data_IF_088540129186
#
_entry.id   IF_088540129186
#
_cell.length_a   1.000
_cell.length_b   1.000
_cell.length_c   1.000
_cell.angle_alpha   90.00
_cell.angle_beta   90.00
_cell.angle_gamma   90.00
#
_symmetry.space_group_name_H-M   'P 1'
#
loop_
_entity.id
_entity.type
_entity.pdbx_description
1 polymer ?
#
# COMPACT_ATOMS: atom_id res chain seq x y z
N UNK A 1 -8.60 -4.62 -2.54
CA UNK A 1 -7.03 -4.50 -3.38
C UNK A 1 -5.93 -5.67 -3.33
N UNK A 2 -5.65 -5.33 -4.70
CA UNK A 2 -4.51 -6.43 -4.94
C UNK A 2 -3.15 -5.63 -4.07
N UNK A 3 -3.38 -5.17 -3.06
CA UNK A 3 -1.88 -5.33 -2.65
C UNK A 3 -1.28 -6.73 -1.97
N UNK A 4 0.38 -6.64 -2.65
CA UNK A 4 1.18 -7.33 -2.05
C UNK A 4 1.94 -7.20 -0.77
N UNK A 5 1.92 -8.17 0.10
CA UNK A 5 2.61 -7.53 1.65
C UNK A 5 3.37 -8.88 1.58
N UNK A 6 4.68 -8.31 2.58
CA UNK A 6 5.61 -8.81 3.06
C UNK A 6 6.15 -8.58 3.87
N UNK A 7 6.07 -9.71 5.48
CA UNK A 7 6.89 -9.39 6.68
C UNK A 7 6.32 -10.30 7.48
N UNK A 8 7.20 -9.74 8.89
CA UNK A 8 6.77 -10.48 9.71
C UNK A 8 6.44 -9.68 11.23
N UNK A 9 5.44 -9.05 11.33
CA UNK A 9 4.56 -8.29 12.37
C UNK A 9 4.11 -9.32 13.36
N UNK A 10 4.26 -9.68 14.38
CA UNK A 10 3.39 -9.74 15.44
C UNK A 10 2.78 -8.59 16.03
N UNK A 11 1.20 -8.77 16.28
CA UNK A 11 0.85 -7.17 16.41
C UNK A 11 1.05 -7.02 17.37
N UNK A 12 1.37 -5.46 18.57
CA UNK A 12 1.18 -4.98 19.67
C UNK A 12 1.05 -5.14 20.24
N UNK A 13 -0.43 -5.30 20.34
CA UNK A 13 -1.84 -4.63 21.11
C UNK A 13 -2.00 -5.96 22.24
N UNK A 14 -1.19 -5.18 23.37
CA UNK A 14 -2.13 -6.29 24.40
C UNK A 14 -3.22 -6.45 24.51
N UNK A 15 -3.48 -7.09 25.72
CA UNK A 15 -4.98 -7.59 26.03
C UNK A 15 -6.03 -5.73 26.12
N UNK A 16 -5.25 -4.51 26.16
CA UNK A 16 -5.83 -3.52 26.03
C UNK A 16 -6.55 -3.01 24.92
N UNK A 17 -5.51 -3.75 23.58
CA UNK A 17 -5.52 -2.98 22.61
C UNK A 17 -5.68 -4.42 21.39
N UNK A 18 -6.29 -5.01 21.33
CA UNK A 18 -6.97 -6.23 20.81
C UNK A 18 -7.05 -6.07 19.36
N UNK A 19 -6.69 -6.55 17.94
CA UNK A 19 -7.02 -6.85 16.56
C UNK A 19 -7.28 -8.00 16.41
N UNK A 20 -7.65 -8.12 15.02
CA UNK A 20 -8.01 -9.57 14.09
C UNK A 20 -7.05 -10.08 13.84
N UNK A 21 -5.69 -9.71 13.71
CA UNK A 21 -4.85 -10.33 13.01
C UNK A 21 -3.50 -10.58 14.66
N UNK A 22 -3.67 -10.56 15.24
CA UNK A 22 -2.78 -10.69 16.71
C UNK A 22 -2.40 -11.63 16.74
N UNK A 23 -0.81 -12.33 16.89
CA UNK A 23 -0.08 -13.02 16.77
C UNK A 23 0.01 -13.88 15.48
N UNK A 24 -0.78 -13.23 14.29
CA UNK A 24 -1.00 -13.89 12.93
C UNK A 24 0.77 -13.02 12.25
N UNK A 25 1.28 -13.42 11.35
CA UNK A 25 1.96 -13.15 10.24
C UNK A 25 1.19 -12.25 9.66
N UNK A 26 1.41 -10.71 8.97
CA UNK A 26 1.58 -10.18 8.01
C UNK A 26 2.10 -8.58 8.38
N UNK A 27 2.02 -8.02 7.25
CA UNK A 27 2.99 -6.70 6.91
C UNK A 27 2.19 -5.74 7.41
N UNK A 28 1.00 -5.21 6.93
CA UNK A 28 0.59 -4.34 6.85
C UNK A 28 -1.17 -4.95 7.41
N UNK A 29 -2.07 -4.27 8.10
CA UNK A 29 -3.29 -4.44 8.20
C UNK A 29 -4.43 -3.01 8.19
N UNK A 30 -5.53 -3.56 7.88
CA UNK A 30 -6.48 -2.69 7.92
C UNK A 30 -7.10 -2.16 9.50
N UNK A 31 -7.12 -0.90 9.95
CA UNK A 31 -7.55 -0.67 11.31
C UNK A 31 -8.84 -0.21 11.11
N UNK A 32 -9.92 -0.49 11.66
CA UNK A 32 -10.79 0.27 11.95
C UNK A 32 -10.93 0.48 13.57
N UNK A 33 -10.81 1.87 13.73
CA UNK A 33 -10.22 1.91 15.17
C UNK A 33 -11.71 2.14 15.82
N UNK A 34 -12.81 2.47 15.30
CA UNK A 34 -13.98 2.19 16.30
C UNK A 34 -14.54 0.68 16.30
N UNK A 35 -14.27 -0.18 15.48
CA UNK A 35 -14.51 -1.40 15.45
C UNK A 35 -13.48 -2.05 16.83
N UNK A 36 -12.46 -1.36 17.11
CA UNK A 36 -11.52 -2.46 17.71
C UNK A 36 -11.50 -1.79 18.83
N UNK A 37 -11.41 -0.64 18.96
CA UNK A 37 -10.76 0.22 20.20
C UNK A 37 -12.21 0.96 21.14
N UNK A 38 -12.14 1.41 22.24
CA UNK A 38 -13.81 1.45 22.43
C UNK A 38 -12.87 3.25 22.48
N UNK A 39 -13.82 4.58 22.49
CA UNK A 39 -14.14 5.82 22.76
C UNK A 39 -13.36 6.22 23.18
N UNK A 40 -12.79 5.79 24.75
CA UNK A 40 -11.89 6.29 25.63
C UNK A 40 -10.73 6.15 25.55
N UNK A 41 -10.06 4.87 24.64
CA UNK A 41 -8.70 4.81 24.27
C UNK A 41 -8.75 5.62 22.98
N UNK A 42 -9.41 5.92 21.92
CA UNK A 42 -9.64 7.13 20.98
C UNK A 42 -9.43 8.51 21.28
N UNK A 43 -10.36 8.97 22.56
CA UNK A 43 -9.68 10.44 23.07
C UNK A 43 -8.60 10.69 24.26
N UNK A 44 -8.13 9.00 24.45
CA UNK A 44 -6.71 9.70 24.72
C UNK A 44 -5.52 9.38 23.77
N UNK A 45 -5.90 9.15 22.57
CA UNK A 45 -4.83 8.89 22.34
C UNK A 45 -5.12 9.01 20.32
N UNK A 46 -5.79 10.49 20.16
CA UNK A 46 -6.24 11.23 19.20
C UNK A 46 -5.42 10.46 17.83
N UNK A 47 -3.65 10.27 18.08
CA UNK A 47 -3.34 9.69 16.96
C UNK A 47 -3.87 8.41 15.98
N UNK A 48 -4.40 7.42 16.91
CA UNK A 48 -5.23 6.51 16.42
C UNK A 48 -6.77 6.86 15.63
N UNK A 49 -6.90 8.15 15.23
CA UNK A 49 -7.93 8.56 14.30
C UNK A 49 -7.25 8.29 13.24
N UNK A 50 -8.35 7.70 11.96
CA UNK A 50 -8.32 7.77 10.65
C UNK A 50 -8.06 9.14 10.04
N UNK A 51 -7.06 9.89 9.12
CA UNK A 51 -6.52 10.51 8.46
C UNK A 51 -8.24 10.81 7.54
N UNK A 52 -8.74 10.38 7.20
CA UNK A 52 -10.33 10.44 6.26
C UNK A 52 -10.93 9.27 6.69
N UNK A 53 -12.33 8.93 6.33
CA UNK A 53 -13.00 8.06 6.56
C UNK A 53 -13.22 7.19 7.63
N UNK A 54 -13.11 6.58 7.82
CA UNK A 54 -12.82 4.79 9.02
C UNK A 54 -12.40 4.28 8.82
N UNK A 55 -11.10 4.32 8.36
CA UNK A 55 -10.16 3.03 8.12
C UNK A 55 -8.80 3.57 7.96
N UNK A 56 -7.57 2.63 8.21
CA UNK A 56 -6.32 3.22 7.58
C UNK A 56 -5.21 1.90 8.06
N UNK A 57 -3.98 2.03 7.16
CA UNK A 57 -3.32 0.87 7.47
C UNK A 57 -2.54 0.33 8.17
N UNK A 58 -2.26 -0.27 8.94
CA UNK A 58 -1.14 0.21 9.90
C UNK A 58 -0.30 -1.23 10.06
N UNK A 59 1.37 -0.36 10.26
CA UNK A 59 2.61 -1.68 10.21
C UNK A 59 2.81 -1.68 11.48
N UNK A 60 3.40 -2.64 12.28
CA UNK A 60 3.60 -2.77 13.43
C UNK A 60 5.11 -3.20 13.35
N UNK A 61 5.65 -3.45 14.44
CA UNK A 61 6.65 -3.77 15.12
C UNK A 61 7.13 -4.89 14.90
N UNK A 62 8.19 -5.76 14.59
CA UNK A 62 8.45 -7.33 14.54
C UNK A 62 8.72 -7.86 15.50
N UNK A 63 8.58 -8.88 16.27
CA UNK A 63 8.31 -9.82 16.92
C UNK A 63 9.73 -11.20 16.64
N UNK A 64 10.61 -11.84 17.28
CA UNK A 64 10.74 -12.74 16.76
C UNK A 64 11.99 -13.61 18.42
N UNK A 65 11.74 -14.78 18.59
CA UNK A 65 12.20 -15.06 20.06
C UNK A 65 11.97 -14.19 21.01
N UNK A 66 10.69 -13.49 21.14
CA UNK A 66 10.22 -12.46 22.59
C UNK A 66 11.51 -11.39 22.17
N UNK A 67 12.11 -11.60 21.41
CA UNK A 67 12.73 -10.18 20.74
C UNK A 67 12.54 -9.02 19.57
N UNK A 68 12.68 -8.13 19.95
CA UNK A 68 12.09 -7.16 18.89
C UNK A 68 13.49 -6.66 17.82
N UNK A 69 12.84 -7.04 16.45
CA UNK A 69 13.30 -7.12 15.15
C UNK A 69 12.86 -5.93 14.46
N UNK A 70 14.10 -5.35 13.70
CA UNK A 70 13.57 -4.40 12.57
C UNK A 70 12.82 -5.01 12.30
N UNK A 71 11.55 -3.58 11.85
CA UNK A 71 10.19 -4.30 10.95
C UNK A 71 10.83 -4.11 9.20
N UNK A 72 10.83 -5.53 8.67
CA UNK A 72 10.61 -5.39 7.60
C UNK A 72 9.24 -5.83 6.57
N UNK A 73 8.46 -4.38 6.52
CA UNK A 73 7.38 -5.01 5.91
C UNK A 73 7.29 -3.86 4.95
N UNK A 74 6.76 -4.28 3.49
CA UNK A 74 6.56 -3.92 2.21
C UNK A 74 5.04 -3.52 1.91
N UNK A 75 4.54 -2.79 1.43
CA UNK A 75 3.27 -2.19 1.23
C UNK A 75 3.33 -2.20 -0.45
N UNK A 76 3.35 -3.43 -1.64
CA UNK A 76 3.50 -2.92 -2.71
C UNK A 76 2.10 -2.82 -3.71
N UNK A 77 2.31 -1.55 -4.15
CA UNK A 77 1.02 -1.08 -5.14
C UNK A 77 0.53 -2.00 -6.56
N UNK A 78 -0.60 -2.03 -6.63
CA UNK A 78 -1.07 -2.52 -8.10
C UNK A 78 -0.31 -2.28 -8.75
N UNK A 79 -0.26 -2.64 -10.61
CA UNK A 79 0.34 -2.24 -11.30
C UNK A 79 0.23 -0.91 -11.36
N UNK A 80 0.93 0.09 -12.23
CA UNK A 80 1.26 1.35 -12.64
C UNK A 80 1.13 1.67 -13.87
N UNK A 81 0.68 2.55 -14.92
CA UNK A 81 0.86 2.69 -16.28
C UNK A 81 2.15 2.97 -17.06
N UNK A 82 3.48 3.14 -15.80
CA UNK A 82 4.76 3.58 -16.45
C UNK A 82 4.94 4.25 -16.87
N UNK A 83 4.26 5.54 -16.74
CA UNK A 83 4.57 6.65 -16.85
C UNK A 83 5.24 7.95 -15.66
N UNK A 84 6.01 8.54 -15.87
CA UNK A 84 6.29 9.53 -14.45
C UNK A 84 5.20 10.03 -13.66
N UNK A 85 5.24 9.68 -12.35
CA UNK A 85 4.18 10.41 -11.62
C UNK A 85 3.96 10.86 -10.71
N UNK A 86 3.43 11.78 -9.83
CA UNK A 86 3.83 11.67 -8.36
C UNK A 86 2.38 11.30 -7.49
N UNK A 87 2.80 10.43 -6.33
CA UNK A 87 2.25 9.59 -5.90
C UNK A 87 2.30 10.94 -4.30
N UNK A 88 0.76 10.57 -3.35
CA UNK A 88 0.53 11.09 -2.55
C UNK A 88 0.13 10.54 -1.21
N UNK A 89 0.37 10.14 0.20
CA UNK A 89 -0.24 9.70 0.66
C UNK A 89 0.12 10.40 2.30
N UNK A 90 -0.88 9.73 3.31
CA UNK A 90 -0.92 10.43 4.45
C UNK A 90 -0.12 9.37 5.60
N UNK A 91 1.00 9.92 6.49
CA UNK A 91 1.30 8.82 7.28
C UNK A 91 1.35 9.91 8.55
N UNK A 92 1.30 8.42 9.22
CA UNK A 92 1.80 9.14 10.95
C UNK A 92 2.31 7.87 11.74
N UNK A 93 2.38 8.18 13.11
CA UNK A 93 2.97 7.11 13.88
C UNK A 93 2.24 7.19 15.29
N UNK A 94 2.15 6.13 15.90
CA UNK A 94 1.66 5.82 17.20
C UNK A 94 3.09 6.62 17.90
N UNK A 95 2.16 7.97 18.93
CA UNK A 95 2.65 8.43 20.08
C UNK A 95 1.96 8.41 21.14
N UNK A 96 2.55 7.75 22.36
CA UNK A 96 2.06 7.89 23.61
C UNK A 96 2.30 9.16 24.10
N UNK A 97 1.89 9.92 25.38
CA UNK A 97 2.04 11.17 25.92
C UNK A 97 3.29 11.04 26.93
N UNK A 98 4.07 11.89 26.10
CA UNK A 98 5.77 11.89 26.31
C UNK A 98 6.54 10.69 25.71
N UNK A 99 6.11 9.72 25.12
CA UNK A 99 7.14 8.96 24.43
C UNK A 99 6.53 9.45 22.99
N UNK A 100 8.36 10.03 22.50
CA UNK A 100 8.12 9.76 20.96
C UNK A 100 9.21 8.56 20.57
N UNK A 101 8.10 7.80 19.21
CA UNK A 101 8.32 6.96 18.52
C UNK A 101 8.72 7.28 17.48
N UNK A 102 10.01 7.04 16.44
CA UNK A 102 10.35 7.23 15.09
C UNK A 102 9.91 6.47 14.46
N UNK A 103 8.99 6.15 13.42
CA UNK A 103 8.58 5.71 12.44
C UNK A 103 9.02 5.85 11.16
N UNK A 104 10.09 5.07 10.97
CA UNK A 104 11.05 5.16 9.53
C UNK A 104 10.53 4.68 8.48
N UNK A 105 10.66 5.17 7.50
CA UNK A 105 10.12 4.27 5.88
C UNK A 105 10.62 5.13 4.97
N UNK A 106 11.00 4.25 3.78
CA UNK A 106 11.27 4.79 2.46
C UNK A 106 9.85 4.09 1.57
N UNK A 107 10.47 4.96 0.37
CA UNK A 107 9.67 4.93 -1.09
C UNK A 107 10.54 4.50 -2.34
N UNK A 108 10.23 2.80 -2.64
CA UNK A 108 11.15 2.05 -3.56
C UNK A 108 9.97 1.95 -4.97
N UNK A 109 10.56 1.72 -6.06
CA UNK A 109 10.07 1.74 -7.38
C UNK A 109 10.79 0.32 -7.90
N UNK A 110 9.72 -0.43 -8.76
CA UNK A 110 10.08 -1.24 -9.61
C UNK A 110 9.75 -1.15 -11.24
N UNK A 111 10.53 -1.60 -11.80
CA UNK A 111 10.72 -1.10 -13.69
C UNK A 111 9.94 -2.54 -13.97
N UNK A 112 10.18 -3.61 -13.22
CA UNK A 112 9.92 -5.42 -13.97
C UNK A 112 8.79 -5.87 -13.25
N UNK A 113 9.41 -6.41 -11.83
CA UNK A 113 8.49 -6.99 -10.95
C UNK A 113 8.03 -6.91 -9.71
N UNK A 114 7.64 -7.81 -9.06
CA UNK A 114 7.07 -7.58 -7.43
C UNK A 114 7.93 -8.24 -6.58
N UNK A 115 9.26 -8.78 -6.96
CA UNK A 115 10.16 -9.75 -5.99
C UNK A 115 11.05 -8.49 -5.56
N UNK A 116 11.52 -8.66 -4.26
CA UNK A 116 12.19 -7.47 -3.35
C UNK A 116 13.38 -6.67 -4.03
N UNK A 117 13.79 -7.83 -5.15
CA UNK A 117 15.42 -6.91 -5.43
C UNK A 117 14.77 -6.64 -6.30
N UNK A 118 13.44 -6.16 -7.44
CA UNK A 118 13.33 -5.55 -7.94
C UNK A 118 13.38 -4.16 -7.93
N UNK A 119 13.17 -3.70 -6.85
CA UNK A 119 12.86 -2.54 -6.01
C UNK A 119 13.58 -1.28 -6.19
N UNK A 120 14.05 -0.14 -6.48
CA UNK A 120 15.19 0.70 -6.18
C UNK A 120 14.34 2.07 -5.58
N UNK A 121 15.60 2.58 -4.64
CA UNK A 121 15.12 3.49 -3.95
C UNK A 121 14.64 4.90 -4.73
N UNK A 122 13.98 5.38 -4.42
CA UNK A 122 13.54 6.95 -4.70
C UNK A 122 14.16 8.26 -4.45
N UNK A 123 15.36 7.45 -3.39
CA UNK A 123 16.55 8.60 -3.15
C UNK A 123 15.48 8.90 -1.41
N UNK A 124 14.99 9.26 -1.74
CA UNK A 124 14.33 9.53 -0.17
C UNK A 124 14.15 8.68 1.38
N UNK A 125 14.21 9.23 1.99
CA UNK A 125 13.79 8.21 3.34
C UNK A 125 13.13 9.13 4.64
N UNK A 126 12.27 8.81 4.87
CA UNK A 126 11.32 9.65 5.35
C UNK A 126 11.13 8.66 7.30
N UNK A 127 10.62 10.16 8.09
CA UNK A 127 10.21 10.13 9.22
C UNK A 127 8.97 10.54 9.85
N UNK A 128 8.11 9.15 10.50
CA UNK A 128 6.99 10.10 11.57
C UNK A 128 7.10 9.85 12.57
N UNK A 129 6.90 11.23 13.18
CA UNK A 129 7.69 11.55 14.47
C UNK A 129 6.70 11.97 15.82
N UNK A 130 5.46 13.15 14.68
CA UNK A 130 4.72 13.80 15.70
C UNK A 130 2.95 13.03 16.18
N UNK A 131 3.01 11.91 15.59
CA UNK A 131 1.66 11.27 16.59
C UNK A 131 0.56 12.11 15.50
N UNK A 132 0.96 12.91 14.56
CA UNK A 132 -0.56 13.77 13.79
C UNK A 132 -0.01 13.30 11.94
N UNK A 133 -0.97 13.33 11.49
CA UNK A 133 -0.66 12.93 10.15
C UNK A 133 -0.35 14.06 9.33
N UNK A 134 0.40 13.52 8.31
CA UNK A 134 1.44 14.23 7.70
C UNK A 134 1.36 13.45 6.12
N UNK A 135 0.90 14.43 5.43
CA UNK A 135 1.32 14.44 3.84
C UNK A 135 2.78 13.89 3.21
N UNK A 136 2.86 13.23 2.88
CA UNK A 136 3.96 13.11 1.67
C UNK A 136 3.96 13.04 0.18
N UNK A 137 4.75 12.99 -0.22
CA UNK A 137 4.55 13.29 -1.98
C UNK A 137 5.92 12.49 -2.86
N UNK A 138 6.15 11.77 -3.28
CA UNK A 138 7.00 11.14 -4.00
C UNK A 138 7.10 11.43 -5.52
N UNK A 139 8.24 11.50 -6.57
CA UNK A 139 8.12 11.41 -7.44
C UNK A 139 8.54 10.22 -8.45
N UNK A 140 7.61 9.20 -8.96
CA UNK A 140 7.94 8.08 -9.96
C UNK A 140 8.74 8.23 -10.87
N UNK A 141 9.68 7.54 -11.42
CA UNK A 141 10.00 8.02 -12.73
C UNK A 141 9.56 7.44 -13.77
N UNK A 142 9.72 8.06 -15.13
CA UNK A 142 9.27 6.82 -16.24
C UNK A 142 9.94 5.52 -16.30
N UNK A 143 8.97 4.29 -16.35
CA UNK A 143 9.46 2.89 -16.61
C UNK A 143 8.68 2.61 -15.26
N UNK A 144 8.36 3.27 -13.82
CA UNK A 144 8.23 3.11 -13.24
C UNK A 144 7.04 1.58 -13.44
N UNK A 145 6.88 0.57 -12.88
CA UNK A 145 5.57 0.00 -12.97
C UNK A 145 4.90 -0.48 -11.63
N UNK A 146 5.49 -0.38 -10.88
CA UNK A 146 5.20 -0.98 -9.01
C UNK A 146 5.90 0.28 -8.60
N UNK A 147 5.18 0.87 -6.95
CA UNK A 147 5.87 1.45 -6.09
C UNK A 147 5.70 0.52 -4.61
N UNK A 148 6.60 0.39 -3.68
CA UNK A 148 6.45 0.32 -2.58
C UNK A 148 6.55 1.46 -1.39
N UNK A 149 5.85 0.93 -0.14
CA UNK A 149 6.55 1.59 1.18
C UNK A 149 6.78 0.83 2.12
N UNK A 150 7.84 0.61 2.53
CA UNK A 150 8.65 -0.12 3.03
C UNK A 150 8.67 0.46 4.53
N UNK A 151 8.33 0.21 5.68
CA UNK A 151 9.02 0.33 7.03
C UNK A 151 9.47 -0.77 7.22
N UNK A 152 10.49 -0.16 7.57
CA UNK A 152 12.32 -0.84 8.38
C UNK A 152 12.60 0.09 9.61
N UNK A 153 11.94 0.00 10.22
CA UNK A 153 11.47 0.70 11.64
C UNK A 153 12.28 -0.23 12.68
N UNK A 154 13.17 -0.12 13.96
CA UNK A 154 13.33 -0.94 15.17
C UNK A 154 13.02 -0.53 16.07
N UNK A 155 12.08 -1.04 16.55
CA UNK A 155 11.42 -1.03 18.21
C UNK A 155 10.99 -0.12 18.27
N UNK A 156 9.91 0.35 17.50
CA UNK A 156 9.03 1.07 17.37
C UNK A 156 7.47 0.56 17.10
N UNK A 157 6.36 1.22 17.45
CA UNK A 157 5.18 0.79 18.11
C UNK A 157 3.96 0.83 16.62
N UNK A 158 3.81 1.25 15.84
CA UNK A 158 2.92 1.20 15.08
C UNK A 158 3.12 2.65 14.02
N UNK A 159 3.93 2.22 12.32
CA UNK A 159 3.45 2.74 11.38
C UNK A 159 2.26 3.02 10.99
N UNK A 160 1.52 3.91 10.34
CA UNK A 160 0.28 4.51 9.85
C UNK A 160 0.04 4.89 8.67
N UNK A 161 -0.74 4.22 7.82
CA UNK A 161 -1.23 5.09 5.93
C UNK A 161 -2.20 5.20 5.43
N UNK A 162 -2.74 6.60 5.08
CA UNK A 162 -4.15 7.04 4.62
C UNK A 162 -3.88 7.37 3.53
N UNK A 163 -5.06 7.09 2.81
CA UNK A 163 -5.87 7.98 1.52
C UNK A 163 -4.28 8.32 0.47
N UNK A 164 -3.88 7.25 0.16
CA UNK A 164 -2.88 6.73 -1.37
C UNK A 164 -3.57 7.05 -2.29
N UNK A 165 -2.40 8.19 -3.10
CA UNK A 165 -3.18 8.51 -4.07
C UNK A 165 -2.17 8.09 -5.03
N UNK A 166 -2.51 7.69 -6.61
CA UNK A 166 -1.83 7.43 -7.21
C UNK A 166 -2.67 7.39 -8.97
N UNK A 167 -1.67 7.63 -9.74
CA UNK A 167 -2.52 6.81 -11.60
C UNK A 167 -2.08 5.27 -11.18
N UNK A 168 -3.58 4.49 -11.22
CA UNK A 168 -3.53 3.52 -11.74
C UNK A 168 -3.14 2.40 -13.04
N UNK A 169 -2.37 1.52 -13.13
CA UNK A 169 -2.36 1.01 -14.88
C UNK A 169 -3.50 0.40 -14.80
N UNK A 170 -3.91 0.75 -16.04
CA UNK A 170 -5.17 -0.15 -16.72
C UNK A 170 -4.49 -1.50 -17.32
N UNK A 171 -5.02 -2.08 -16.75
CA UNK A 171 -4.00 -3.60 -16.73
C UNK A 171 -3.56 -3.50 -18.17
N UNK A 172 -2.75 -4.17 -18.46
CA UNK A 172 -2.09 -3.84 -19.94
C UNK A 172 -3.15 -5.27 -21.06
N UNK A 173 -3.47 -3.97 -22.09
CA UNK A 173 -5.16 -4.55 -22.77
C UNK A 173 -3.62 -5.80 -23.49
N UNK A 174 -4.46 -6.98 -23.10
CA UNK A 174 -3.61 -8.28 -24.58
C UNK A 174 -4.24 -8.29 -25.58
N UNK A 175 -5.55 -7.12 -26.01
CA UNK A 175 -5.71 -7.62 -26.76
C UNK A 175 -7.39 -7.31 -27.21
N UNK A 176 -8.18 -6.86 -28.05
CA UNK A 176 -9.62 -7.30 -28.05
C UNK A 176 -10.07 -8.83 -28.91
N UNK A 177 -10.99 -8.93 -28.37
CA UNK A 177 -11.89 -10.08 -29.23
C UNK A 177 -13.40 -9.35 -29.66
N UNK A 178 -13.32 -8.81 -30.96
CA UNK A 178 -14.40 -8.86 -31.48
C UNK A 178 -15.49 -9.87 -31.77
N UNK A 179 -16.81 -10.57 -31.67
CA UNK A 179 -17.76 -11.22 -31.68
C UNK A 179 -19.20 -10.37 -32.27
N UNK A 180 -19.69 -10.77 -33.04
CA UNK A 180 -20.90 -10.71 -33.88
C UNK A 180 -21.98 -12.26 -33.60
N UNK A 181 -22.84 -12.08 -33.08
CA UNK A 181 -23.46 -12.79 -32.74
C UNK A 181 -23.51 -13.93 -32.29
N UNK A 182 -22.77 -13.56 -30.88
CA UNK A 182 -21.50 -14.96 -30.16
C UNK A 182 -20.67 -15.39 -30.34
N UNK A 183 -20.77 -15.09 -32.35
CA UNK A 183 -19.34 -15.98 -32.53
C UNK A 183 -17.96 -14.62 -32.91
N UNK A 184 -16.68 -15.43 -31.80
CA UNK A 184 -15.71 -14.76 -32.48
C UNK A 184 -15.35 -14.35 -34.00
N UNK A 185 -14.86 -13.02 -34.22
CA UNK A 185 -14.90 -12.52 -35.82
C UNK A 185 -13.34 -12.36 -35.41
N UNK A 186 -12.77 -11.75 -34.56
CA UNK A 186 -10.87 -11.47 -35.05
C UNK A 186 -10.60 -11.05 -33.41
N UNK A 187 -9.23 -11.40 -33.15
CA UNK A 187 -8.56 -10.88 -32.34
C UNK A 187 -7.90 -9.79 -32.94
N UNK A 188 -7.76 -8.97 -31.91
CA UNK A 188 -6.99 -7.55 -32.55
C UNK A 188 -5.46 -7.05 -31.29
N UNK A 189 -4.70 -7.02 -31.78
CA UNK A 189 -3.63 -6.89 -30.85
C UNK A 189 -3.58 -5.61 -30.37
N UNK A 190 -2.61 -5.27 -28.76
CA UNK A 190 -2.91 -4.55 -28.06
C UNK A 190 -2.67 -2.86 -28.77
N UNK A 191 -1.54 -3.24 -29.80
CA UNK A 191 -1.10 -2.23 -29.90
C UNK A 191 -1.78 -1.65 -32.00
N UNK A 192 -2.50 -2.52 -32.38
CA UNK A 192 -3.45 -2.50 -33.64
C UNK A 192 -4.75 -1.84 -33.52
N UNK A 193 -5.02 -0.99 -34.96
CA UNK A 193 -5.73 -0.13 -34.54
C UNK A 193 -6.90 -0.74 -35.01
N UNK A 194 -7.84 -0.48 -33.74
CA UNK A 194 -9.08 -1.46 -33.79
C UNK A 194 -10.16 -1.19 -34.28
N UNK A 195 -9.69 -1.40 -36.10
CA UNK A 195 -10.81 -1.27 -36.96
C UNK A 195 -11.18 -2.91 -37.34
N UNK A 196 -12.25 -3.03 -37.25
CA UNK A 196 -12.20 -4.31 -38.38
C UNK A 196 -13.13 -3.98 -39.60
N UNK A 197 -13.13 -4.47 -40.77
CA UNK A 197 -14.36 -4.10 -41.82
C UNK A 197 -15.25 -5.27 -41.45
N UNK A 198 -16.71 -5.21 -41.28
CA UNK A 198 -17.51 -6.35 -41.16
C UNK A 198 -18.17 -6.66 -42.40
N UNK A 199 -17.87 -7.67 -43.14
CA UNK A 199 -18.56 -8.09 -44.39
C UNK A 199 -19.53 -8.70 -43.97
N UNK A 200 -20.47 -8.23 -43.49
CA UNK A 200 -22.14 -8.41 -43.44
C UNK A 200 -22.63 -9.49 -44.83
N UNK A 201 -23.01 -10.07 -45.35
CA UNK A 201 -23.58 -9.83 -46.16
C UNK A 201 -24.82 -9.29 -45.83
N UNK A 202 -25.01 -8.19 -47.38
CA UNK A 202 -26.22 -7.53 -47.55
C UNK A 202 -27.57 -8.70 -47.50
N UNK A 203 -28.50 -8.34 -46.53
CA UNK A 203 -29.83 -9.58 -46.62
C UNK A 203 -30.49 -8.60 -47.63
#
# INVERSE_FOLDING_TARGET
SNYVEKGIAKGPFSKSYPHPNENKRFAYTLVEPNTWLNAEILDKYACLKPHSGTHYLASFYSVENSQFIPADNWLISPALPGEAQTISFWANNFNSQGTKYTENFEVLYSTSGIALDDFKSTGKKFEATTGEWKEYTVNLPEGATYFAIHNNTADTYMFMLDDVTYTAGCGKVLGYNVYRDGKLLKRIEPNAEPRITDNAPSG
#
